data_IF_283600514824
#
_entry.id   IF_283600514824
#
_cell.length_a   1.000
_cell.length_b   1.000
_cell.length_c   1.000
_cell.angle_alpha   90.00
_cell.angle_beta   90.00
_cell.angle_gamma   90.00
#
_symmetry.space_group_name_H-M   'P 1'
#
loop_
_entity.id
_entity.type
_entity.pdbx_description
1 polymer ?
#
# COMPACT_ATOMS: atom_id res chain seq x y z
N UNK A 1 10.71 -18.65 -62.13
CA UNK A 1 10.61 -20.02 -61.31
C UNK A 1 10.32 -19.75 -59.76
N UNK A 2 9.37 -20.11 -59.51
CA UNK A 2 9.04 -20.04 -57.92
C UNK A 2 10.00 -20.89 -57.00
N UNK A 3 11.01 -20.07 -56.11
CA UNK A 3 11.87 -20.72 -55.44
C UNK A 3 11.19 -21.21 -54.40
N UNK A 4 10.74 -22.74 -54.17
CA UNK A 4 10.06 -23.25 -52.74
C UNK A 4 10.71 -23.06 -51.77
N UNK A 5 9.83 -22.27 -50.58
CA UNK A 5 10.64 -21.83 -49.97
C UNK A 5 11.10 -22.85 -48.86
N UNK A 6 11.90 -23.92 -48.62
CA UNK A 6 12.09 -25.24 -47.79
C UNK A 6 12.56 -25.37 -46.65
N UNK A 7 11.83 -26.01 -45.86
CA UNK A 7 12.51 -26.50 -44.30
C UNK A 7 13.37 -27.72 -44.44
N UNK A 8 14.75 -27.02 -44.01
CA UNK A 8 15.33 -28.37 -43.65
C UNK A 8 15.95 -29.56 -42.60
N UNK A 9 15.78 -30.67 -42.60
CA UNK A 9 16.15 -31.06 -41.54
C UNK A 9 17.55 -31.44 -41.28
N UNK A 10 17.57 -31.06 -39.88
CA UNK A 10 19.31 -31.55 -39.50
C UNK A 10 19.34 -31.45 -37.83
N UNK A 11 20.03 -31.68 -37.49
CA UNK A 11 20.45 -31.51 -36.01
C UNK A 11 20.71 -30.67 -35.57
N UNK A 12 19.74 -30.26 -34.64
CA UNK A 12 19.50 -28.98 -34.60
C UNK A 12 20.63 -27.93 -33.25
N UNK A 13 21.35 -27.30 -33.73
CA UNK A 13 22.32 -26.97 -33.47
C UNK A 13 22.94 -25.28 -33.69
N UNK A 14 23.11 -24.08 -32.69
CA UNK A 14 23.45 -23.38 -32.98
C UNK A 14 24.75 -22.98 -34.09
N UNK A 15 25.49 -23.85 -34.13
CA UNK A 15 26.64 -23.94 -35.56
C UNK A 15 25.76 -23.98 -36.66
N UNK A 16 24.69 -24.94 -36.92
CA UNK A 16 23.56 -25.63 -37.91
C UNK A 16 22.99 -24.36 -38.36
N UNK A 17 22.18 -23.47 -37.39
CA UNK A 17 21.71 -22.03 -37.33
C UNK A 17 22.61 -21.47 -38.16
N UNK A 18 23.22 -21.09 -37.51
CA UNK A 18 24.61 -20.13 -38.35
C UNK A 18 24.71 -20.19 -39.66
N UNK A 19 25.67 -21.55 -39.62
CA UNK A 19 25.40 -22.05 -41.19
C UNK A 19 24.37 -21.71 -42.14
N UNK A 20 23.34 -22.98 -42.38
CA UNK A 20 22.35 -22.00 -42.86
C UNK A 20 21.67 -20.46 -43.16
N UNK A 21 22.39 -19.43 -42.09
CA UNK A 21 21.31 -18.12 -42.09
C UNK A 21 21.68 -17.46 -43.19
N UNK A 22 22.52 -17.43 -44.26
CA UNK A 22 23.23 -17.26 -45.17
C UNK A 22 22.21 -17.60 -46.50
N UNK A 23 21.98 -18.61 -46.42
CA UNK A 23 20.89 -19.73 -47.28
C UNK A 23 19.29 -18.85 -47.76
N UNK A 24 19.20 -17.61 -48.20
CA UNK A 24 18.08 -17.38 -48.57
C UNK A 24 16.83 -18.17 -49.01
N UNK A 25 17.25 -19.16 -49.52
CA UNK A 25 15.97 -19.85 -50.17
C UNK A 25 15.40 -20.71 -48.52
N UNK A 26 16.54 -20.82 -47.63
CA UNK A 26 15.84 -21.91 -46.82
C UNK A 26 15.38 -21.16 -45.47
N UNK A 27 13.85 -21.29 -45.18
CA UNK A 27 13.49 -20.46 -44.14
C UNK A 27 13.14 -21.17 -42.99
N UNK A 28 13.11 -22.32 -42.31
CA UNK A 28 12.62 -23.23 -41.09
C UNK A 28 13.90 -24.43 -41.39
N UNK A 29 14.39 -24.44 -40.30
CA UNK A 29 15.20 -26.21 -39.94
C UNK A 29 14.18 -26.79 -38.90
N UNK A 30 14.27 -27.89 -39.26
CA UNK A 30 12.93 -28.79 -37.96
C UNK A 30 14.77 -29.86 -37.89
N UNK A 31 14.07 -30.56 -36.19
CA UNK A 31 15.03 -30.95 -35.20
C UNK A 31 14.98 -32.43 -36.39
N UNK A 32 15.92 -32.94 -36.36
CA UNK A 32 15.89 -34.73 -36.72
C UNK A 32 15.66 -35.65 -35.82
N UNK A 33 16.35 -35.18 -34.71
CA UNK A 33 16.38 -35.98 -33.33
C UNK A 33 14.62 -35.99 -32.42
N UNK A 34 13.71 -34.49 -32.33
CA UNK A 34 13.03 -34.02 -32.32
C UNK A 34 12.12 -33.41 -33.55
N UNK A 35 11.86 -34.24 -33.94
CA UNK A 35 10.37 -33.49 -35.61
C UNK A 35 9.77 -32.70 -34.75
N UNK A 36 9.18 -32.75 -33.88
CA UNK A 36 8.33 -31.44 -33.25
C UNK A 36 8.66 -29.46 -33.26
N UNK A 37 10.42 -30.18 -33.03
CA UNK A 37 11.20 -28.98 -33.13
C UNK A 37 11.19 -28.39 -33.98
N UNK A 38 10.89 -27.10 -34.33
CA UNK A 38 11.21 -26.38 -35.63
C UNK A 38 11.84 -24.83 -34.88
N UNK A 39 13.18 -24.42 -36.14
CA UNK A 39 13.16 -22.59 -35.89
C UNK A 39 12.87 -22.39 -37.30
N UNK A 40 12.96 -20.80 -37.07
CA UNK A 40 12.36 -19.84 -38.18
C UNK A 40 13.18 -18.92 -38.41
N UNK A 41 13.84 -18.82 -39.44
CA UNK A 41 14.57 -17.36 -39.47
C UNK A 41 13.58 -15.87 -39.57
N UNK A 42 14.45 -14.95 -38.80
CA UNK A 42 13.38 -13.86 -38.93
C UNK A 42 14.18 -13.33 -40.32
N UNK A 43 12.73 -12.87 -41.22
CA UNK A 43 12.80 -11.95 -42.33
C UNK A 43 13.89 -10.97 -42.29
N UNK A 44 13.98 -9.97 -41.78
CA UNK A 44 14.69 -8.55 -41.45
C UNK A 44 16.39 -8.89 -40.66
N UNK A 45 16.67 -9.86 -39.98
CA UNK A 45 17.94 -10.12 -39.41
C UNK A 45 18.09 -11.86 -39.08
N UNK A 46 18.49 -12.35 -40.24
CA UNK A 46 19.23 -14.29 -40.03
C UNK A 46 20.27 -14.40 -39.12
N UNK A 47 20.28 -13.46 -38.39
CA UNK A 47 21.06 -13.94 -36.95
C UNK A 47 20.30 -14.03 -36.00
N UNK A 48 19.12 -14.03 -36.08
CA UNK A 48 18.18 -14.13 -35.20
C UNK A 48 16.70 -15.12 -36.09
N UNK A 49 16.09 -15.12 -35.22
CA UNK A 49 14.85 -16.37 -35.23
C UNK A 49 13.98 -16.91 -34.25
N UNK A 50 13.30 -17.46 -34.66
CA UNK A 50 12.37 -17.96 -33.39
C UNK A 50 11.89 -19.68 -33.70
N UNK A 51 12.06 -19.71 -32.04
CA UNK A 51 11.66 -21.73 -31.96
C UNK A 51 9.90 -21.76 -32.11
N UNK A 52 10.01 -22.82 -32.54
CA UNK A 52 8.47 -23.29 -32.61
C UNK A 52 8.13 -24.52 -32.48
N UNK A 53 7.60 -25.23 -31.79
CA UNK A 53 6.84 -26.47 -31.55
C UNK A 53 5.83 -26.73 -31.58
N UNK A 54 5.66 -27.95 -32.85
CA UNK A 54 4.29 -28.23 -33.14
C UNK A 54 3.88 -29.77 -32.81
N UNK A 55 2.76 -29.84 -32.03
CA UNK A 55 2.10 -30.63 -31.17
C UNK A 55 0.64 -30.57 -31.56
N UNK A 56 0.52 -32.11 -32.18
CA UNK A 56 -0.98 -32.24 -32.98
C UNK A 56 -0.78 -31.70 -34.35
N UNK A 57 -0.39 -31.18 -34.79
CA UNK A 57 -0.47 -30.23 -36.04
C UNK A 57 -0.49 -28.63 -35.76
N UNK A 58 -0.63 -28.26 -34.27
CA UNK A 58 -0.72 -27.01 -33.84
C UNK A 58 0.86 -26.42 -33.89
N UNK A 59 0.82 -24.94 -34.30
CA UNK A 59 2.18 -24.29 -34.17
C UNK A 59 2.33 -23.87 -32.80
N UNK A 60 2.96 -23.55 -31.83
CA UNK A 60 3.20 -23.01 -30.85
C UNK A 60 4.79 -22.43 -30.79
N UNK A 61 4.99 -21.00 -30.70
CA UNK A 61 6.57 -19.94 -30.35
C UNK A 61 6.75 -20.61 -29.01
N UNK A 62 7.61 -21.28 -28.97
CA UNK A 62 8.42 -21.63 -28.11
C UNK A 62 9.76 -20.75 -27.36
N UNK A 63 10.30 -19.46 -27.81
CA UNK A 63 11.26 -18.45 -27.78
C UNK A 63 11.65 -17.95 -29.07
N UNK A 64 12.78 -17.12 -28.62
CA UNK A 64 13.57 -15.96 -29.43
C UNK A 64 15.04 -16.64 -29.38
N UNK A 65 15.89 -17.33 -30.44
CA UNK A 65 16.99 -17.44 -30.83
C UNK A 65 17.62 -15.62 -31.25
N UNK A 66 18.92 -15.17 -30.50
CA UNK A 66 19.78 -16.14 -29.69
C UNK A 66 19.64 -16.33 -28.10
N UNK A 67 18.83 -15.14 -27.86
CA UNK A 67 18.31 -15.33 -25.98
C UNK A 67 17.68 -16.81 -26.03
N UNK A 68 17.66 -17.51 -26.21
CA UNK A 68 17.12 -19.22 -26.00
C UNK A 68 18.32 -20.18 -27.03
N UNK A 69 19.16 -20.62 -27.10
CA UNK A 69 20.22 -21.06 -28.13
C UNK A 69 19.76 -22.43 -28.37
N UNK A 70 20.34 -23.44 -28.87
CA UNK A 70 19.72 -24.83 -29.24
C UNK A 70 19.71 -25.81 -28.12
N UNK A 71 20.41 -25.78 -27.32
CA UNK A 71 21.11 -26.57 -26.00
C UNK A 71 19.78 -26.06 -25.00
N UNK A 72 19.79 -25.04 -24.76
CA UNK A 72 18.62 -24.91 -23.86
C UNK A 72 17.21 -25.18 -24.53
N UNK A 73 17.35 -24.68 -25.40
CA UNK A 73 16.09 -25.08 -26.25
C UNK A 73 15.23 -26.88 -25.87
N UNK A 74 16.36 -27.69 -26.64
CA UNK A 74 16.23 -29.07 -26.34
C UNK A 74 16.45 -29.57 -24.79
N UNK A 75 16.94 -28.55 -23.90
CA UNK A 75 16.69 -29.37 -22.35
C UNK A 75 15.33 -28.81 -21.65
N UNK A 76 14.55 -27.79 -22.42
CA UNK A 76 13.36 -27.42 -21.89
C UNK A 76 12.11 -28.13 -23.21
N UNK A 77 12.78 -28.79 -24.20
CA UNK A 77 11.76 -29.32 -24.99
C UNK A 77 10.58 -30.22 -24.22
N UNK A 78 11.31 -31.11 -23.09
CA UNK A 78 10.16 -32.53 -22.69
C UNK A 78 9.25 -31.64 -22.28
N UNK A 79 9.58 -31.11 -21.52
CA UNK A 79 8.36 -29.91 -20.57
C UNK A 79 7.14 -28.80 -20.89
N UNK A 80 7.87 -28.61 -22.71
CA UNK A 80 6.48 -27.94 -23.44
C UNK A 80 6.25 -28.73 -23.92
N UNK A 81 6.26 -30.16 -24.43
CA UNK A 81 5.50 -31.10 -24.93
C UNK A 81 4.51 -31.80 -24.33
N UNK A 82 5.20 -32.37 -23.15
CA UNK A 82 4.31 -32.79 -21.82
C UNK A 82 3.23 -31.71 -21.59
N UNK A 83 3.12 -29.96 -21.52
CA UNK A 83 2.48 -29.21 -21.31
C UNK A 83 1.18 -29.23 -22.64
N UNK A 84 1.87 -28.98 -23.49
CA UNK A 84 0.79 -28.78 -24.67
C UNK A 84 0.00 -30.46 -25.54
N UNK A 85 0.63 -31.23 -24.64
CA UNK A 85 0.22 -32.71 -24.80
C UNK A 85 -1.32 -32.57 -24.11
N UNK A 86 -0.99 -32.18 -22.68
CA UNK A 86 -2.16 -32.07 -21.49
C UNK A 86 -3.07 -30.88 -22.36
N UNK A 87 -3.04 -29.85 -22.86
CA UNK A 87 -3.46 -28.84 -23.23
C UNK A 87 -2.91 -28.05 -24.55
N UNK A 88 -3.45 -28.33 -25.68
CA UNK A 88 -3.13 -27.57 -26.80
C UNK A 88 -2.71 -26.32 -27.37
N UNK A 89 -3.56 -25.81 -26.06
CA UNK A 89 -3.60 -24.28 -25.98
C UNK A 89 -2.86 -23.49 -25.26
N UNK A 90 -2.09 -24.50 -24.26
CA UNK A 90 -0.95 -24.15 -23.27
C UNK A 90 0.35 -23.16 -24.27
N UNK A 91 0.73 -22.11 -23.08
CA UNK A 91 2.02 -21.42 -24.05
C UNK A 91 2.91 -21.93 -23.96
N UNK A 92 3.60 -22.19 -24.98
CA UNK A 92 4.82 -22.63 -25.15
C UNK A 92 6.13 -21.68 -24.91
N UNK A 93 5.95 -20.63 -24.88
CA UNK A 93 7.05 -19.90 -24.68
C UNK A 93 8.12 -20.04 -23.54
N UNK A 94 9.19 -20.24 -23.74
CA UNK A 94 10.27 -20.89 -22.67
C UNK A 94 10.77 -19.37 -22.54
N UNK A 95 10.88 -19.25 -21.20
CA UNK A 95 11.32 -17.83 -20.67
C UNK A 95 13.19 -18.42 -20.62
N UNK A 96 13.77 -17.38 -20.91
CA UNK A 96 14.80 -17.36 -21.27
C UNK A 96 15.72 -16.69 -19.25
N UNK A 97 14.79 -17.11 -18.45
CA UNK A 97 15.27 -16.89 -17.21
C UNK A 97 15.79 -17.79 -16.84
N UNK A 98 16.93 -18.27 -16.12
CA UNK A 98 17.69 -18.75 -15.49
C UNK A 98 17.58 -18.69 -13.77
N UNK A 99 17.92 -17.46 -13.61
CA UNK A 99 18.33 -16.71 -11.96
C UNK A 99 16.89 -15.74 -11.46
N UNK A 100 17.22 -15.58 -10.29
CA UNK A 100 16.59 -14.93 -9.30
C UNK A 100 16.64 -13.42 -9.75
N UNK A 101 17.85 -13.14 -10.22
CA UNK A 101 18.34 -11.94 -10.61
C UNK A 101 17.65 -11.78 -12.07
N UNK A 102 17.31 -12.63 -12.87
CA UNK A 102 16.35 -12.15 -14.14
C UNK A 102 15.32 -11.65 -13.67
N UNK A 103 14.61 -12.02 -13.23
CA UNK A 103 13.13 -12.07 -12.36
C UNK A 103 13.19 -10.28 -11.26
N UNK A 104 13.89 -10.53 -10.78
CA UNK A 104 14.65 -8.95 -9.70
C UNK A 104 14.83 -7.80 -11.29
N UNK A 105 15.54 -8.48 -11.84
CA UNK A 105 15.90 -6.82 -13.01
C UNK A 105 14.66 -6.73 -14.04
N UNK A 106 13.79 -7.63 -14.16
CA UNK A 106 12.47 -7.54 -15.29
C UNK A 106 11.86 -6.59 -14.14
N UNK A 107 11.52 -6.93 -13.13
CA UNK A 107 10.64 -6.76 -12.14
C UNK A 107 10.56 -4.62 -11.84
N UNK A 108 12.28 -5.15 -11.66
CA UNK A 108 12.62 -3.66 -11.54
C UNK A 108 12.43 -1.90 -12.91
N UNK A 109 12.60 -2.63 -13.58
CA UNK A 109 12.18 -1.92 -15.33
C UNK A 109 10.70 -2.08 -15.19
N UNK A 110 9.47 -3.16 -15.03
CA UNK A 110 8.55 -3.21 -15.39
C UNK A 110 8.19 -2.09 -13.93
N UNK A 111 8.04 -1.89 -12.46
CA UNK A 111 7.76 -1.26 -11.16
C UNK A 111 7.93 0.40 -11.60
N UNK A 112 9.27 0.63 -12.34
CA UNK A 112 9.68 2.05 -12.50
C UNK A 112 8.41 2.52 -13.63
N UNK A 113 8.09 1.43 -14.31
CA UNK A 113 7.06 2.59 -15.36
C UNK A 113 5.79 2.50 -15.14
N UNK A 114 5.54 1.63 -14.14
CA UNK A 114 4.09 1.62 -13.78
C UNK A 114 3.72 2.78 -13.11
N UNK A 115 2.15 3.33 -13.31
CA UNK A 115 1.75 4.44 -13.49
C UNK A 115 0.62 4.67 -12.33
N UNK A 116 0.62 3.19 -11.47
CA UNK A 116 -0.06 3.12 -10.71
C UNK A 116 0.55 2.86 -9.30
N UNK A 117 1.81 2.69 -9.17
CA UNK A 117 2.62 3.53 -8.21
C UNK A 117 2.78 4.34 -7.47
N UNK A 118 2.73 4.68 -6.48
CA UNK A 118 3.28 6.01 -5.85
C UNK A 118 4.70 6.20 -6.02
N UNK A 119 5.84 7.40 -6.26
CA UNK A 119 6.58 7.87 -6.35
C UNK A 119 7.31 7.29 -4.88
N UNK A 120 6.72 6.97 -3.89
CA UNK A 120 7.39 6.64 -2.39
C UNK A 120 7.43 5.13 -2.67
N UNK A 121 6.47 4.19 -3.14
CA UNK A 121 6.46 2.69 -3.20
C UNK A 121 7.21 2.65 -4.16
N UNK A 122 7.67 2.78 -5.25
CA UNK A 122 8.72 2.86 -6.34
C UNK A 122 10.16 3.20 -5.66
N UNK A 123 10.36 4.08 -4.80
CA UNK A 123 11.17 4.21 -4.36
C UNK A 123 11.65 3.25 -2.99
N UNK A 124 11.07 2.85 -2.38
CA UNK A 124 10.88 1.99 -1.27
C UNK A 124 11.07 0.43 -1.92
N UNK A 125 10.49 0.15 -3.34
CA UNK A 125 10.59 -1.16 -3.59
C UNK A 125 12.05 -1.20 -4.35
N UNK A 126 12.72 0.07 -4.92
CA UNK A 126 13.74 -0.02 -5.56
C UNK A 126 15.09 -0.28 -4.41
N UNK A 127 14.78 0.62 -3.37
CA UNK A 127 15.80 0.56 -2.50
C UNK A 127 15.96 -1.19 -1.89
N UNK A 128 14.69 -1.83 -1.62
CA UNK A 128 14.78 -3.11 -1.40
C UNK A 128 15.32 -4.14 -2.25
N UNK A 129 15.14 -3.76 -3.91
CA UNK A 129 15.50 -4.41 -4.79
C UNK A 129 17.32 -4.70 -4.84
N UNK A 130 17.52 -2.95 -4.85
CA UNK A 130 19.14 -2.78 -5.15
C UNK A 130 20.05 -3.09 -3.77
N UNK A 131 19.48 -3.01 -2.19
CA UNK A 131 20.26 -3.06 -1.14
C UNK A 131 19.90 -4.20 -0.78
N UNK A 132 19.06 -5.06 -1.11
CA UNK A 132 18.89 -6.14 -0.27
C UNK A 132 18.73 -7.63 -0.42
N UNK A 133 18.09 -7.54 -2.12
CA UNK A 133 17.59 -8.33 -2.77
C UNK A 133 18.79 -9.11 -3.58
N UNK A 134 19.07 -8.38 -4.74
CA UNK A 134 19.61 -8.39 -5.82
C UNK A 134 21.10 -8.75 -5.57
N UNK A 135 21.92 -8.11 -4.49
CA UNK A 135 22.81 -8.66 -3.47
C UNK A 135 23.21 -10.13 -3.23
N UNK A 136 21.82 -10.88 -2.97
CA UNK A 136 22.03 -12.12 -2.18
C UNK A 136 21.39 -13.05 -2.84
N UNK A 137 20.28 -12.27 -4.17
CA UNK A 137 19.33 -13.46 -4.60
C UNK A 137 19.94 -13.63 -6.06
N UNK A 138 20.82 -12.68 -6.82
CA UNK A 138 21.09 -12.64 -8.06
C UNK A 138 21.17 -13.71 -8.98
N UNK A 139 22.49 -14.18 -8.27
CA UNK A 139 22.97 -15.65 -8.45
C UNK A 139 22.20 -17.10 -8.12
N UNK A 140 21.10 -16.88 -7.61
CA UNK A 140 20.45 -17.89 -7.38
C UNK A 140 19.57 -18.49 -8.89
N UNK A 141 19.65 -19.88 -8.93
CA UNK A 141 19.14 -20.35 -10.02
C UNK A 141 17.47 -20.31 -9.52
N UNK A 142 16.49 -20.74 -10.23
CA UNK A 142 15.30 -20.48 -10.28
C UNK A 142 14.89 -21.73 -9.45
N UNK A 143 15.35 -22.77 -9.89
CA UNK A 143 15.38 -24.14 -9.28
C UNK A 143 15.74 -24.27 -7.94
N UNK A 144 17.04 -23.90 -7.67
CA UNK A 144 17.45 -23.83 -6.45
C UNK A 144 16.70 -23.06 -5.33
N UNK A 145 15.88 -21.91 -5.75
CA UNK A 145 15.03 -21.27 -5.19
C UNK A 145 13.96 -21.89 -4.20
N UNK A 146 14.51 -22.48 -2.83
CA UNK A 146 14.27 -23.38 -2.29
C UNK A 146 13.98 -22.42 -0.53
N UNK A 147 13.05 -23.06 0.32
CA UNK A 147 12.46 -22.17 1.74
C UNK A 147 14.37 -22.36 2.23
N UNK A 148 14.78 -23.16 2.37
CA UNK A 148 16.05 -23.28 2.50
C UNK A 148 16.72 -22.19 2.32
N UNK A 149 17.14 -22.10 0.90
CA UNK A 149 18.02 -21.24 0.14
C UNK A 149 16.87 -19.47 0.54
N UNK A 150 16.37 -19.52 0.58
CA UNK A 150 15.80 -17.64 1.07
C UNK A 150 15.77 -17.89 2.71
N UNK A 151 16.06 -18.62 2.86
CA UNK A 151 16.43 -18.61 4.79
C UNK A 151 17.89 -18.31 5.01
N UNK A 152 18.89 -19.05 4.62
CA UNK A 152 19.93 -18.86 4.69
C UNK A 152 20.37 -17.66 4.20
N UNK A 153 19.86 -17.12 2.69
CA UNK A 153 20.65 -15.99 2.13
C UNK A 153 19.75 -14.43 2.25
N UNK A 154 18.77 -14.62 2.61
CA UNK A 154 17.89 -13.23 2.98
C UNK A 154 17.32 -13.37 4.24
N UNK A 155 16.55 -14.21 4.76
CA UNK A 155 15.46 -14.33 5.97
C UNK A 155 16.36 -14.43 7.30
N UNK A 156 17.37 -15.03 7.80
CA UNK A 156 18.31 -14.87 8.52
C UNK A 156 18.74 -13.99 8.57
N UNK A 157 19.83 -13.72 7.72
CA UNK A 157 20.46 -12.21 7.60
C UNK A 157 19.75 -11.60 8.16
N UNK A 158 18.83 -10.58 7.77
CA UNK A 158 17.84 -9.91 7.63
C UNK A 158 17.34 -9.68 9.19
N UNK A 159 17.12 -10.61 9.32
CA UNK A 159 16.59 -10.58 11.15
C UNK A 159 17.50 -10.42 11.98
N UNK A 160 18.72 -10.51 11.68
CA UNK A 160 19.78 -10.31 12.65
C UNK A 160 19.99 -8.22 12.74
N UNK A 161 19.65 -8.10 11.81
CA UNK A 161 20.03 -6.33 11.73
C UNK A 161 18.83 -5.67 11.14
N UNK A 162 17.64 -6.26 10.98
CA UNK A 162 16.51 -5.25 10.68
C UNK A 162 15.69 -5.23 11.58
N UNK A 163 14.60 -4.41 11.76
CA UNK A 163 13.28 -4.58 12.57
C UNK A 163 12.29 -5.63 11.52
N UNK A 164 11.69 -6.33 11.63
CA UNK A 164 10.53 -7.58 11.27
C UNK A 164 10.10 -6.99 10.12
N UNK A 165 9.43 -5.50 10.54
CA UNK A 165 8.07 -5.13 9.68
C UNK A 165 9.20 -4.72 8.72
N UNK A 166 10.14 -4.50 8.25
CA UNK A 166 11.22 -4.14 7.81
C UNK A 166 11.47 -5.09 6.20
N UNK A 167 12.10 -6.34 7.33
CA UNK A 167 12.42 -7.93 6.41
C UNK A 167 11.01 -8.23 5.94
N UNK A 168 9.66 -8.05 6.79
CA UNK A 168 8.48 -8.49 5.55
C UNK A 168 8.15 -7.70 4.45
N UNK A 169 8.70 -6.56 4.56
CA UNK A 169 8.52 -5.00 3.39
C UNK A 169 9.36 -5.73 2.53
N UNK A 170 10.83 -6.35 2.57
CA UNK A 170 11.84 -6.85 1.44
C UNK A 170 11.18 -7.79 0.90
N UNK A 171 10.95 -8.90 1.78
CA UNK A 171 10.12 -10.09 1.61
C UNK A 171 8.67 -10.08 0.96
N UNK A 172 7.95 -9.26 0.79
CA UNK A 172 6.58 -8.67 0.00
C UNK A 172 6.95 -8.25 -1.44
N UNK A 173 8.28 -7.91 -1.60
CA UNK A 173 8.49 -6.86 -2.77
C UNK A 173 8.96 -8.30 -3.48
N UNK A 174 9.91 -9.44 -3.12
CA UNK A 174 10.24 -10.63 -4.13
C UNK A 174 8.92 -11.31 -4.24
N UNK A 175 7.89 -11.52 -3.32
CA UNK A 175 7.17 -12.18 -3.90
C UNK A 175 6.02 -11.32 -4.71
N UNK A 176 6.14 -9.96 -4.93
CA UNK A 176 4.83 -9.74 -5.66
C UNK A 176 5.92 -9.51 -7.02
N UNK A 177 7.33 -9.97 -7.19
CA UNK A 177 7.95 -9.93 -8.48
C UNK A 177 7.78 -11.28 -9.19
N UNK A 178 7.66 -12.16 -8.40
CA UNK A 178 7.25 -13.76 -8.95
C UNK A 178 6.07 -13.70 -8.73
N UNK A 179 4.66 -13.14 -8.35
CA UNK A 179 3.70 -13.21 -8.56
C UNK A 179 3.23 -12.71 -9.93
N UNK A 180 3.74 -11.92 -9.88
CA UNK A 180 3.49 -10.81 -11.68
C UNK A 180 4.29 -11.61 -12.33
N UNK A 181 5.47 -11.87 -12.69
CA UNK A 181 6.20 -12.76 -13.47
C UNK A 181 5.16 -13.88 -13.92
N UNK A 182 4.73 -14.76 -13.00
CA UNK A 182 3.92 -16.11 -13.10
C UNK A 182 2.55 -15.56 -13.97
N UNK A 183 1.94 -14.53 -13.70
CA UNK A 183 0.71 -13.82 -14.41
C UNK A 183 0.82 -13.61 -15.43
N UNK A 184 1.56 -13.28 -15.80
CA UNK A 184 2.27 -12.84 -17.40
C UNK A 184 2.46 -13.21 -17.87
N UNK A 185 2.63 -15.31 -17.42
CA UNK A 185 3.24 -16.20 -18.44
C UNK A 185 4.81 -16.19 -18.62
N UNK A 186 5.49 -14.93 -18.02
CA UNK A 186 7.08 -14.95 -17.84
C UNK A 186 7.74 -15.75 -17.59
N UNK A 187 6.97 -17.06 -16.16
CA UNK A 187 7.77 -17.64 -15.52
C UNK A 187 6.36 -19.17 -15.63
N UNK A 188 6.51 -20.32 -15.68
CA UNK A 188 5.64 -21.54 -15.58
C UNK A 188 5.06 -21.17 -14.56
N UNK A 189 5.58 -21.84 -13.69
CA UNK A 189 5.62 -21.91 -12.06
C UNK A 189 6.10 -20.60 -11.05
N UNK A 190 5.57 -20.65 -10.25
CA UNK A 190 6.01 -19.14 -9.37
C UNK A 190 7.18 -20.50 -8.64
N UNK A 191 7.78 -20.24 -7.96
CA UNK A 191 9.18 -20.60 -6.82
C UNK A 191 8.50 -20.67 -5.54
N UNK A 192 8.23 -19.31 -5.28
CA UNK A 192 7.56 -19.02 -4.18
C UNK A 192 6.14 -19.21 -3.94
N UNK A 193 5.20 -19.85 -4.54
CA UNK A 193 4.26 -20.11 -4.67
C UNK A 193 3.43 -20.83 -2.90
N UNK A 194 4.43 -21.46 -2.75
CA UNK A 194 4.32 -22.02 -0.88
C UNK A 194 4.37 -21.46 0.22
N UNK A 195 5.59 -20.35 -0.28
CA UNK A 195 6.31 -19.52 0.84
C UNK A 195 5.65 -18.64 1.18
N UNK A 196 5.12 -18.92 2.59
CA UNK A 196 4.62 -17.63 3.55
C UNK A 196 5.68 -17.24 4.15
N UNK A 197 5.50 -15.48 4.70
CA UNK A 197 6.29 -15.00 5.48
C UNK A 197 6.71 -15.20 6.91
N UNK A 198 5.58 -15.86 7.46
CA UNK A 198 5.29 -16.97 8.75
C UNK A 198 5.84 -17.98 8.68
N UNK A 199 6.51 -18.74 7.85
CA UNK A 199 7.12 -20.13 7.54
C UNK A 199 8.54 -19.37 8.48
N UNK A 200 9.01 -18.11 7.85
CA UNK A 200 10.63 -17.86 7.89
C UNK A 200 10.44 -16.90 9.84
N UNK A 201 9.43 -16.09 9.83
CA UNK A 201 9.27 -15.19 10.84
C UNK A 201 7.79 -15.68 11.33
N UNK A 202 8.13 -16.56 13.10
CA UNK A 202 6.99 -16.98 13.67
C UNK A 202 6.54 -15.68 14.41
N UNK A 203 7.41 -14.81 14.59
CA UNK A 203 7.03 -13.56 15.54
C UNK A 203 6.07 -12.25 14.95
N UNK A 204 4.70 -11.99 15.71
CA UNK A 204 3.88 -11.50 15.52
C UNK A 204 4.29 -10.18 15.28
N UNK A 205 4.35 -9.32 14.41
CA UNK A 205 4.55 -8.05 14.24
C UNK A 205 2.93 -7.47 14.49
N UNK A 206 3.17 -6.76 16.03
CA UNK A 206 2.69 -5.85 16.65
C UNK A 206 2.64 -4.03 16.09
N UNK A 207 1.93 -3.83 15.77
CA UNK A 207 1.70 -2.11 15.82
C UNK A 207 2.04 -1.41 16.73
N UNK A 208 3.51 -0.15 16.35
CA UNK A 208 3.80 0.37 17.54
C UNK A 208 3.08 1.04 18.62
N UNK A 209 3.21 0.89 19.39
CA UNK A 209 2.50 1.85 20.66
C UNK A 209 2.11 3.35 20.38
N UNK A 210 0.73 3.97 20.81
CA UNK A 210 0.99 4.73 20.85
C UNK A 210 1.99 5.44 21.66
N UNK A 211 2.44 6.68 21.75
CA UNK A 211 3.72 7.51 22.28
C UNK A 211 3.31 8.85 23.27
N UNK A 212 1.48 8.94 22.28
CA UNK A 212 0.78 9.77 23.32
C UNK A 212 -0.57 9.53 23.39
N UNK A 213 -0.93 9.99 24.66
CA UNK A 213 -2.14 9.47 25.84
C UNK A 213 -2.75 10.83 25.94
N UNK A 214 -4.16 10.57 26.24
CA UNK A 214 -4.95 11.53 26.86
C UNK A 214 -4.27 12.74 27.84
N UNK A 215 -3.73 11.76 28.71
CA UNK A 215 -2.80 12.20 30.16
C UNK A 215 -1.66 13.57 29.41
N UNK A 216 -1.27 13.15 28.37
CA UNK A 216 -0.19 14.08 27.71
C UNK A 216 -0.71 15.03 26.72
N UNK A 217 -1.86 15.29 26.78
CA UNK A 217 -2.32 16.37 26.22
C UNK A 217 -2.00 17.95 26.96
N UNK A 218 -2.52 17.95 28.04
CA UNK A 218 -2.11 19.19 28.78
C UNK A 218 -0.96 19.89 28.62
N UNK A 219 0.27 19.49 29.06
CA UNK A 219 1.78 19.20 28.77
C UNK A 219 1.93 20.06 26.64
N UNK A 220 1.28 18.66 26.38
CA UNK A 220 1.97 18.97 24.74
C UNK A 220 1.16 20.85 24.45
N UNK A 221 -0.32 20.70 24.61
CA UNK A 221 -0.90 21.89 24.40
C UNK A 221 -0.74 23.43 24.95
N UNK A 222 0.01 23.00 26.29
CA UNK A 222 1.15 24.03 26.94
C UNK A 222 2.17 24.58 25.93
N UNK A 223 2.96 23.34 25.69
CA UNK A 223 4.32 23.70 24.77
C UNK A 223 3.75 24.32 23.68
N UNK A 224 2.88 23.71 22.90
CA UNK A 224 2.84 24.46 21.57
C UNK A 224 1.86 25.80 22.01
N UNK A 225 1.33 26.83 23.05
CA UNK A 225 0.54 27.37 22.86
C UNK A 225 1.93 28.46 23.46
N UNK A 226 3.40 27.96 23.75
CA UNK A 226 4.38 28.96 24.52
C UNK A 226 5.19 28.97 22.88
N UNK A 227 5.07 28.24 21.92
CA UNK A 227 5.65 28.44 20.86
C UNK A 227 5.23 28.74 19.74
N UNK A 228 3.86 28.69 19.56
CA UNK A 228 2.73 29.30 18.31
C UNK A 228 3.19 30.43 17.58
N UNK A 229 3.70 31.38 18.58
CA UNK A 229 4.19 33.04 17.87
C UNK A 229 5.41 32.53 17.58
N UNK A 230 6.86 32.16 17.73
CA UNK A 230 7.54 31.90 17.39
C UNK A 230 8.29 30.92 16.36
N UNK A 231 7.32 29.79 16.22
CA UNK A 231 7.29 28.46 15.47
C UNK A 231 5.71 28.26 14.87
N UNK A 232 5.12 29.11 14.45
CA UNK A 232 3.54 29.01 13.84
C UNK A 232 2.98 28.30 12.61
N UNK A 233 3.86 27.77 12.01
CA UNK A 233 4.01 26.82 11.00
C UNK A 233 3.88 25.93 11.29
N UNK A 234 4.88 25.20 12.32
CA UNK A 234 5.37 23.71 13.11
C UNK A 234 3.73 23.74 13.86
N UNK A 235 3.64 24.38 15.07
CA UNK A 235 2.52 24.35 16.16
C UNK A 235 1.37 24.41 15.48
N UNK A 236 0.52 25.24 14.11
CA UNK A 236 -0.44 25.03 13.79
C UNK A 236 -0.41 23.95 12.62
N UNK A 237 0.71 22.75 12.44
CA UNK A 237 0.72 21.72 11.39
C UNK A 237 0.22 20.91 12.15
N UNK A 238 0.93 20.52 13.89
CA UNK A 238 0.55 20.05 14.95
C UNK A 238 -1.10 19.68 15.74
N UNK A 239 -1.36 20.92 15.54
CA UNK A 239 -2.82 21.08 15.95
C UNK A 239 -3.88 20.66 15.23
N UNK A 240 -3.46 20.98 13.89
CA UNK A 240 -4.43 20.74 13.04
C UNK A 240 -4.44 19.42 12.49
N UNK A 241 -3.56 18.34 12.93
CA UNK A 241 -3.56 17.36 12.91
C UNK A 241 -4.29 16.50 14.39
N UNK A 242 -3.78 17.40 15.39
CA UNK A 242 -4.53 16.71 16.42
C UNK A 242 -6.38 17.02 16.60
N UNK A 243 -6.48 17.85 16.10
CA UNK A 243 -7.49 18.47 15.92
C UNK A 243 -8.88 17.75 14.98
N UNK A 244 -8.13 17.58 13.65
CA UNK A 244 -9.08 16.66 12.93
C UNK A 244 -8.48 14.99 12.67
N UNK A 245 -7.28 14.67 13.31
CA UNK A 245 -6.97 13.01 12.87
C UNK A 245 -6.34 12.83 11.69
N UNK A 246 -6.26 13.97 11.16
CA UNK A 246 -6.00 14.15 9.45
C UNK A 246 -4.55 13.30 9.42
N UNK A 247 -3.80 13.30 8.52
CA UNK A 247 -2.46 12.55 7.94
C UNK A 247 -1.67 13.90 7.29
N UNK A 248 -0.36 13.81 8.23
CA UNK A 248 0.65 14.94 7.64
C UNK A 248 0.80 15.10 6.00
N UNK A 249 0.65 14.34 5.37
CA UNK A 249 0.34 14.40 4.15
C UNK A 249 -0.65 15.19 3.57
N UNK A 250 -1.54 15.04 3.79
CA UNK A 250 -2.79 15.50 4.09
C UNK A 250 -2.76 16.77 4.12
N UNK A 251 -2.60 16.90 5.66
CA UNK A 251 -2.24 18.72 6.17
C UNK A 251 -1.32 19.36 5.62
N UNK A 252 0.07 18.60 5.73
CA UNK A 252 0.65 19.69 4.83
C UNK A 252 0.47 20.65 3.38
N UNK A 253 -0.30 20.09 2.86
CA UNK A 253 -0.77 20.06 1.70
C UNK A 253 -2.12 21.40 1.43
N UNK A 254 -2.71 21.29 2.27
CA UNK A 254 -3.69 22.16 2.56
C UNK A 254 -3.49 23.19 2.35
N UNK A 255 -4.65 24.08 1.87
CA UNK A 255 -4.73 25.48 0.70
C UNK A 255 -6.00 26.26 1.19
N UNK A 256 -5.23 27.99 1.11
CA UNK A 256 -6.53 28.68 1.52
C UNK A 256 -8.01 28.75 1.17
N UNK A 257 -7.57 28.17 -0.20
CA UNK A 257 -8.96 28.46 -1.01
C UNK A 257 -9.96 26.56 -0.71
N UNK A 258 -9.38 25.86 0.09
CA UNK A 258 -10.03 24.70 0.70
C UNK A 258 -10.58 24.81 1.66
N UNK A 259 -10.36 26.15 2.51
CA UNK A 259 -10.90 26.34 3.81
C UNK A 259 -11.59 27.39 3.57
N UNK A 260 -13.34 26.91 4.41
CA UNK A 260 -14.26 27.96 4.25
C UNK A 260 -14.79 28.15 5.81
N UNK A 261 -14.00 29.44 5.95
CA UNK A 261 -14.70 29.98 7.56
C UNK A 261 -16.22 30.09 7.91
N UNK A 262 -17.02 30.45 6.48
CA UNK A 262 -18.41 30.71 6.74
C UNK A 262 -19.49 29.82 6.59
N UNK A 263 -19.04 28.77 5.96
CA UNK A 263 -19.10 27.20 5.53
C UNK A 263 -18.99 26.31 7.08
N UNK A 264 -17.52 26.65 7.66
CA UNK A 264 -17.10 25.86 8.84
C UNK A 264 -17.16 24.65 8.08
N UNK A 265 -15.82 24.84 6.85
CA UNK A 265 -15.74 23.33 5.99
C UNK A 265 -14.11 23.26 5.81
N UNK A 266 -13.46 22.17 5.70
CA UNK A 266 -11.96 22.24 4.96
C UNK A 266 -11.90 20.85 4.01
N UNK A 267 -12.11 20.82 2.90
CA UNK A 267 -12.31 20.07 1.93
C UNK A 267 -10.79 19.66 1.65
N UNK A 268 -10.31 18.45 1.39
CA UNK A 268 -9.04 17.79 1.34
C UNK A 268 -9.13 17.10 -0.31
N UNK A 269 -8.57 17.57 -0.96
CA UNK A 269 -9.09 16.88 -2.77
C UNK A 269 -8.52 15.04 -2.60
N UNK A 270 -8.94 14.30 -3.36
CA UNK A 270 -8.76 13.25 -3.17
C UNK A 270 -7.14 12.92 -4.26
N UNK A 271 -6.74 13.79 -5.00
CA UNK A 271 -5.44 13.57 -4.96
C UNK A 271 -4.51 13.76 -4.17
N UNK A 272 -4.92 14.65 -2.86
CA UNK A 272 -4.09 15.32 -1.48
C UNK A 272 -4.35 14.17 -0.37
N UNK A 273 -5.18 12.87 -0.84
CA UNK A 273 -5.59 12.14 0.56
C UNK A 273 -4.95 10.72 -0.07
N UNK A 274 -4.55 9.38 0.95
CA UNK A 274 -3.99 8.49 0.53
C UNK A 274 -4.85 7.36 -0.13
N UNK A 275 -6.11 7.89 0.36
CA UNK A 275 -7.22 6.84 0.06
C UNK A 275 -7.74 6.95 -1.41
N UNK A 276 -7.45 8.13 -2.16
CA UNK A 276 -8.03 8.95 -3.23
C UNK A 276 -9.30 9.34 -3.66
N UNK A 277 -9.75 9.16 -2.26
CA UNK A 277 -11.30 9.73 -2.09
C UNK A 277 -11.49 11.14 -1.19
N UNK A 278 -11.93 12.23 -1.95
CA UNK A 278 -12.75 13.56 -1.30
C UNK A 278 -12.77 13.33 0.14
N UNK A 279 -12.39 13.85 0.52
CA UNK A 279 -12.22 14.11 2.19
C UNK A 279 -12.53 15.58 2.76
N UNK A 280 -13.78 15.79 2.74
CA UNK A 280 -14.65 17.29 3.65
C UNK A 280 -14.80 17.30 5.22
N UNK A 281 -14.35 18.00 6.18
CA UNK A 281 -13.83 18.21 7.36
C UNK A 281 -15.03 19.52 7.99
N UNK A 282 -15.88 19.06 8.65
CA UNK A 282 -16.26 20.11 9.79
C UNK A 282 -15.21 20.99 10.23
N UNK A 283 -15.76 22.01 10.40
CA UNK A 283 -14.69 22.77 11.26
C UNK A 283 -15.33 23.64 12.23
N UNK A 284 -15.07 23.79 13.67
CA UNK A 284 -15.76 23.88 14.72
C UNK A 284 -15.06 25.42 15.14
N UNK A 285 -16.34 26.06 16.26
CA UNK A 285 -15.84 27.38 16.36
C UNK A 285 -14.51 27.67 16.84
N UNK A 286 -13.74 26.14 17.25
CA UNK A 286 -12.42 26.27 18.17
C UNK A 286 -11.57 26.48 16.87
N UNK A 287 -11.79 25.35 15.92
CA UNK A 287 -10.84 25.25 14.72
C UNK A 287 -10.73 26.18 13.97
N UNK A 288 -11.94 27.14 13.49
CA UNK A 288 -11.75 28.77 12.89
C UNK A 288 -11.41 29.53 13.51
N UNK A 289 -11.11 29.42 14.86
CA UNK A 289 -10.36 30.51 15.74
C UNK A 289 -8.83 30.39 15.65
N UNK A 290 -8.79 29.27 15.64
CA UNK A 290 -7.03 28.78 15.14
C UNK A 290 -6.51 28.82 13.63
N UNK A 291 -7.55 28.96 12.95
CA UNK A 291 -6.73 28.94 11.44
C UNK A 291 -6.84 30.22 11.17
N UNK A 292 -8.07 31.36 12.03
CA UNK A 292 -7.75 32.45 11.73
C UNK A 292 -6.84 33.08 12.45
N UNK A 293 -5.95 33.30 13.83
CA UNK A 293 -5.23 33.05 14.36
C UNK A 293 -3.66 32.59 13.28
N UNK A 294 -3.92 31.68 12.99
CA UNK A 294 -2.88 31.63 12.41
C UNK A 294 -2.92 32.14 10.84
N UNK A 295 -3.85 32.42 10.33
CA UNK A 295 -3.92 33.87 8.97
C UNK A 295 -3.22 34.73 8.83
N UNK A 296 -3.53 35.86 10.48
CA UNK A 296 -2.99 36.76 11.05
C UNK A 296 -1.32 36.99 11.23
N UNK A 297 -0.79 35.16 12.19
CA UNK A 297 0.77 34.92 11.92
C UNK A 297 1.22 35.23 10.75
N UNK A 298 0.76 34.50 9.22
CA UNK A 298 1.28 34.59 8.28
C UNK A 298 1.60 35.86 7.25
N UNK A 299 0.08 36.47 7.59
CA UNK A 299 0.01 37.48 7.01
C UNK A 299 1.06 38.63 7.73
N UNK A 300 0.89 38.85 9.25
CA UNK A 300 2.32 39.02 9.88
C UNK A 300 3.61 39.18 9.33
N UNK A 301 3.66 37.98 9.08
CA UNK A 301 5.15 37.79 8.16
C UNK A 301 5.26 38.27 6.74
N UNK A 302 4.53 38.66 6.56
CA UNK A 302 4.09 38.56 4.98
C UNK A 302 4.02 37.84 4.06
N UNK A 303 3.43 36.89 4.86
CA UNK A 303 2.69 35.55 3.39
C UNK A 303 1.47 35.95 3.32
N UNK A 304 1.27 35.87 1.99
CA UNK A 304 -0.29 35.80 1.80
C UNK A 304 -0.36 34.32 0.19
N UNK A 305 0.04 33.77 0.22
CA UNK A 305 -0.34 32.51 -0.89
C UNK A 305 -0.76 31.83 -0.64
N UNK A 306 -1.00 30.61 -1.54
CA UNK A 306 -2.04 29.93 -1.46
C UNK A 306 -1.92 28.33 -0.98
N UNK A 307 -0.76 28.29 0.08
CA UNK A 307 -1.12 27.18 1.37
C UNK A 307 -0.79 27.57 2.76
N UNK A 308 -1.71 26.61 3.52
CA UNK A 308 -1.60 27.15 4.71
C UNK A 308 -0.37 26.96 5.32
N UNK A 309 0.61 26.06 4.58
CA UNK A 309 1.88 25.60 5.01
C UNK A 309 2.64 25.45 3.83
N UNK A 310 3.26 26.64 3.78
CA UNK A 310 4.54 27.17 2.69
C UNK A 310 5.74 26.74 3.14
N UNK A 311 6.69 26.37 2.02
CA UNK A 311 7.92 25.90 1.86
C UNK A 311 8.91 27.45 1.34
N UNK A 312 9.93 27.33 1.28
CA UNK A 312 10.56 28.53 1.29
C UNK A 312 10.60 28.92 -0.06
N UNK A 313 9.82 28.46 -1.35
CA UNK A 313 9.53 28.46 -2.45
C UNK A 313 8.28 29.24 -2.63
N UNK A 314 7.18 29.27 -1.78
CA UNK A 314 5.70 29.32 -1.32
C UNK A 314 4.57 28.29 -1.98
N UNK A 315 5.65 27.14 -2.61
CA UNK A 315 4.66 25.86 -2.62
C UNK A 315 4.44 24.95 -1.34
N UNK A 316 3.61 23.91 -0.81
CA UNK A 316 3.93 23.25 -0.03
C UNK A 316 5.22 22.38 0.73
N UNK A 317 5.49 22.85 2.00
CA UNK A 317 6.46 22.38 2.74
C UNK A 317 6.15 20.97 2.01
N UNK A 318 7.86 20.73 1.70
CA UNK A 318 7.66 18.71 1.54
C UNK A 318 7.98 18.03 2.40
N UNK A 319 7.45 16.91 2.41
CA UNK A 319 7.09 15.55 2.88
C UNK A 319 8.55 15.25 4.25
N UNK A 320 9.84 15.53 4.12
CA UNK A 320 10.75 15.00 4.41
C UNK A 320 11.15 16.94 5.25
N UNK A 321 11.04 17.61 4.83
CA UNK A 321 11.06 19.55 5.93
C UNK A 321 9.39 19.29 6.39
N UNK A 322 8.53 18.64 6.63
CA UNK A 322 7.34 18.51 7.52
C UNK A 322 7.61 17.42 8.56
N UNK A 323 7.94 16.32 8.05
CA UNK A 323 8.65 15.06 9.20
C UNK A 323 10.10 15.92 9.83
N UNK A 324 11.30 17.04 9.43
CA UNK A 324 11.81 17.27 10.34
C UNK A 324 11.32 18.07 11.00
N UNK A 325 10.70 18.86 10.56
CA UNK A 325 9.80 19.73 11.65
C UNK A 325 9.24 19.06 13.20
N UNK A 326 8.72 18.23 12.51
CA UNK A 326 7.77 17.17 13.59
C UNK A 326 8.85 16.80 14.95
N UNK A 327 10.24 16.30 13.98
CA UNK A 327 11.33 15.82 14.98
C UNK A 327 11.96 16.54 16.02
N UNK A 328 11.59 18.00 15.61
CA UNK A 328 12.16 19.09 16.25
C UNK A 328 10.77 19.57 17.06
N UNK A 329 9.80 19.48 16.73
CA UNK A 329 8.29 20.09 17.50
C UNK A 329 8.66 18.53 18.75
N UNK A 330 8.69 17.90 18.29
CA UNK A 330 8.25 16.19 19.46
C UNK A 330 9.45 15.98 20.20
N UNK A 331 10.94 16.39 19.64
CA UNK A 331 12.23 15.98 20.85
C UNK A 331 12.29 14.49 20.34
N UNK A 332 11.86 14.16 19.67
CA UNK A 332 11.80 12.50 19.86
C UNK A 332 10.80 11.59 20.20
N UNK A 333 10.04 12.69 20.96
CA UNK A 333 8.87 11.49 21.97
C UNK A 333 8.12 11.49 21.48
N UNK A 334 7.23 11.79 20.70
CA UNK A 334 6.35 11.71 19.70
C UNK A 334 6.47 11.29 18.27
N UNK A 335 5.13 11.16 17.36
CA UNK A 335 5.40 11.88 16.38
C UNK A 335 4.42 12.17 15.42
N UNK A 336 4.21 12.98 14.33
CA UNK A 336 2.90 13.19 13.72
C UNK A 336 1.45 12.09 13.62
N UNK A 337 2.21 10.59 13.49
CA UNK A 337 1.06 9.68 13.37
C UNK A 337 0.60 9.41 14.80
N UNK A 338 1.08 9.77 16.08
CA UNK A 338 1.19 9.52 17.60
C UNK A 338 -0.58 11.18 17.48
N UNK A 339 -0.28 12.14 17.10
CA UNK A 339 -1.13 12.69 17.26
C UNK A 339 -2.47 12.66 16.52
N UNK A 340 -2.94 11.79 15.10
CA UNK A 340 -3.94 11.01 15.22
C UNK A 340 -4.24 9.91 15.80
N UNK A 341 -3.61 9.10 16.43
CA UNK A 341 -3.41 7.94 17.32
C UNK A 341 -4.08 8.65 18.76
N UNK A 342 -3.58 9.78 19.25
CA UNK A 342 -4.48 9.55 20.27
C UNK A 342 -5.64 10.68 20.64
N UNK A 343 -5.64 11.55 19.07
CA UNK A 343 -7.73 11.83 18.50
C UNK A 343 -8.32 10.66 18.14
N UNK A 344 -8.24 9.70 17.76
CA UNK A 344 -8.80 8.47 17.34
C UNK A 344 -9.20 7.83 18.98
N UNK A 345 -8.37 7.40 19.43
CA UNK A 345 -8.43 7.01 20.94
C UNK A 345 -9.14 7.88 21.93
N UNK A 346 -9.22 9.41 21.94
CA UNK A 346 -10.04 10.14 22.29
C UNK A 346 -11.27 9.79 22.32
N UNK A 347 -11.56 10.20 20.82
CA UNK A 347 -12.87 9.87 20.61
C UNK A 347 -13.92 8.50 20.78
N UNK A 348 -12.91 7.56 20.78
CA UNK A 348 -13.63 6.06 21.41
C UNK A 348 -14.02 6.29 22.82
N UNK A 349 -13.09 7.07 23.74
CA UNK A 349 -13.69 7.32 25.20
C UNK A 349 -14.70 8.15 25.19
N UNK A 350 -14.92 9.60 24.64
CA UNK A 350 -15.77 10.44 24.33
C UNK A 350 -17.13 9.62 24.01
N UNK A 351 -17.43 8.82 23.55
CA UNK A 351 -18.12 7.64 22.98
C UNK A 351 -18.77 8.13 21.08
N UNK A 352 -17.77 8.87 20.61
CA UNK A 352 -17.96 8.68 19.42
C UNK A 352 -18.18 7.71 18.30
N UNK A 353 -19.08 7.14 17.92
CA UNK A 353 -19.66 5.84 16.80
C UNK A 353 -18.29 5.27 16.14
N UNK A 354 -17.83 3.84 16.30
CA UNK A 354 -16.71 3.54 15.48
C UNK A 354 -16.27 4.16 14.05
N UNK A 355 -18.07 3.77 12.85
CA UNK A 355 -17.83 4.75 11.85
C UNK A 355 -17.94 5.67 11.38
N UNK A 356 -18.30 6.65 12.30
CA UNK A 356 -17.83 8.25 12.57
C UNK A 356 -16.80 8.52 12.15
N UNK A 357 -15.93 8.09 13.63
CA UNK A 357 -14.28 7.94 13.89
C UNK A 357 -13.76 7.37 12.65
N UNK A 358 -13.95 6.52 11.98
CA UNK A 358 -13.40 5.68 10.69
C UNK A 358 -13.61 6.55 9.42
N UNK A 359 -14.77 7.32 9.49
CA UNK A 359 -15.13 8.82 8.37
C UNK A 359 -14.35 9.50 8.44
N UNK A 360 -13.93 10.05 9.92
CA UNK A 360 -13.03 11.31 10.26
C UNK A 360 -11.51 11.43 10.06
N UNK A 361 -10.82 10.18 9.56
CA UNK A 361 -9.95 9.59 9.58
C UNK A 361 -10.06 9.32 8.05
N UNK A 362 -10.86 9.03 7.10
CA UNK A 362 -10.52 9.39 6.14
C UNK A 362 -9.85 7.68 5.59
N UNK A 363 -10.86 6.79 6.11
CA UNK A 363 -10.01 5.23 5.88
C UNK A 363 -11.06 4.44 4.82
N UNK A 364 -10.52 4.09 4.15
CA UNK A 364 -11.09 2.82 2.84
C UNK A 364 -12.38 2.13 3.93
N UNK A 365 -14.06 2.58 3.55
CA UNK A 365 -14.70 1.80 4.14
C UNK A 365 -14.91 0.55 2.67
N UNK A 366 -15.65 -0.39 3.41
CA UNK A 366 -16.08 -1.60 2.05
C UNK A 366 -17.01 -0.84 1.66
N UNK A 367 -17.26 -1.39 0.41
CA UNK A 367 -18.23 -0.73 -0.75
C UNK A 367 -19.58 -0.96 -0.03
N UNK A 368 -20.06 -1.88 0.43
CA UNK A 368 -21.23 -1.82 1.25
C UNK A 368 -21.67 -0.65 2.14
N UNK A 369 -20.78 -0.04 3.11
CA UNK A 369 -20.90 0.85 3.85
C UNK A 369 -21.38 2.00 3.17
N UNK A 370 -20.05 2.32 2.12
CA UNK A 370 -20.23 4.06 1.50
C UNK A 370 -21.43 4.29 1.14
N UNK A 371 -22.46 3.45 0.81
CA UNK A 371 -23.59 3.44 0.07
C UNK A 371 -24.54 4.30 0.77
N UNK A 372 -24.90 3.94 2.10
CA UNK A 372 -25.56 4.61 2.92
C UNK A 372 -25.57 5.43 4.14
N UNK A 373 -24.09 5.89 3.83
CA UNK A 373 -24.35 7.11 4.97
C UNK A 373 -24.03 8.44 4.44
N UNK A 374 -24.40 9.08 3.17
CA UNK A 374 -24.15 10.18 2.64
C UNK A 374 -24.98 10.94 3.54
N UNK A 375 -25.60 11.51 3.69
CA UNK A 375 -26.81 12.30 4.19
C UNK A 375 -26.63 12.86 6.11
N UNK A 376 -26.49 11.98 6.70
CA UNK A 376 -26.32 12.39 7.72
C UNK A 376 -25.00 12.31 8.65
N UNK A 377 -24.03 11.81 7.55
CA UNK A 377 -22.37 11.97 8.31
C UNK A 377 -21.66 12.87 8.56
N UNK A 378 -21.93 14.12 8.05
CA UNK A 378 -21.71 15.48 7.94
C UNK A 378 -21.97 16.11 9.27
N UNK A 379 -23.33 15.74 9.85
CA UNK A 379 -23.82 16.00 10.96
C UNK A 379 -23.32 15.22 12.44
N UNK A 380 -22.93 14.01 11.94
CA UNK A 380 -22.04 12.83 13.07
C UNK A 380 -20.88 13.58 13.02
N UNK A 381 -20.51 13.65 12.01
CA UNK A 381 -18.57 14.32 12.27
C UNK A 381 -18.96 15.33 12.72
N UNK A 382 -19.32 16.42 12.47
CA UNK A 382 -19.53 17.54 13.05
C UNK A 382 -19.76 17.25 14.91
N UNK A 383 -20.76 16.99 15.05
CA UNK A 383 -20.71 16.85 16.63
C UNK A 383 -19.64 15.65 17.35
N UNK A 384 -18.93 14.99 16.70
CA UNK A 384 -18.21 13.79 17.05
C UNK A 384 -16.99 14.95 17.20
N UNK A 385 -16.57 16.33 16.40
CA UNK A 385 -15.62 17.14 16.59
C UNK A 385 -15.67 18.30 17.78
N UNK A 386 -16.57 18.28 17.51
CA UNK A 386 -17.33 19.42 18.56
C UNK A 386 -17.12 19.06 19.91
N UNK A 387 -17.21 17.47 20.47
CA UNK A 387 -16.90 17.15 21.57
C UNK A 387 -15.71 17.11 21.91
N UNK A 388 -14.91 16.67 20.74
CA UNK A 388 -13.75 16.40 20.91
C UNK A 388 -12.80 17.77 21.27
N UNK A 389 -13.04 18.73 20.32
CA UNK A 389 -12.68 20.39 20.98
C UNK A 389 -13.18 20.66 21.80
N UNK A 390 -14.02 20.38 22.32
CA UNK A 390 -14.46 20.97 23.47
C UNK A 390 -13.56 20.41 24.71
N UNK A 391 -13.09 18.94 25.02
CA UNK A 391 -12.46 18.16 25.45
C UNK A 391 -11.39 19.12 25.27
N UNK A 392 -10.56 19.90 24.36
CA UNK A 392 -8.93 19.85 24.30
C UNK A 392 -9.60 21.07 24.68
N UNK A 393 -9.83 21.89 24.83
CA UNK A 393 -10.44 23.20 25.41
C UNK A 393 -10.09 23.14 27.57
N UNK A 394 -10.76 22.15 28.18
CA UNK A 394 -10.48 22.02 29.02
C UNK A 394 -9.01 21.56 29.59
N UNK A 395 -8.81 20.68 28.36
CA UNK A 395 -7.29 20.28 28.69
C UNK A 395 -5.74 21.23 28.24
N UNK A 396 -6.32 22.82 28.09
CA UNK A 396 -5.57 23.63 27.35
C UNK A 396 -5.55 23.97 26.28
N UNK A 397 -6.33 24.13 25.14
CA UNK A 397 -6.33 24.42 23.94
C UNK A 397 -6.68 25.60 23.76
N UNK A 398 -7.20 26.66 25.07
CA UNK A 398 -7.71 27.96 25.14
C UNK A 398 -6.77 29.42 24.56
N UNK A 399 -5.85 29.13 25.20
CA UNK A 399 -4.72 30.02 25.12
C UNK A 399 -4.15 29.84 23.44
N UNK A 400 -4.79 29.21 22.56
CA UNK A 400 -4.03 28.61 21.19
C UNK A 400 -5.34 29.35 20.50
N UNK A 401 -6.58 29.70 21.04
CA UNK A 401 -7.57 29.98 20.26
C UNK A 401 -7.61 31.51 19.76
N UNK A 402 -6.70 32.34 20.69
CA UNK A 402 -6.81 34.00 20.74
C UNK A 402 -7.20 34.28 21.44
N UNK A 403 -7.01 35.87 21.42
CA UNK A 403 -8.11 36.83 22.14
C UNK A 403 -9.37 37.35 21.74
N UNK A 404 -9.89 36.87 20.48
CA UNK A 404 -10.82 37.25 19.31
C UNK A 404 -11.95 35.94 20.20
N UNK A 405 -11.87 35.20 20.38
CA UNK A 405 -12.39 33.65 20.70
C UNK A 405 -12.83 33.87 22.16
N UNK A 406 -11.77 33.86 22.99
CA UNK A 406 -12.02 34.73 24.70
C UNK A 406 -12.86 35.44 24.97
N UNK A 407 -13.22 36.53 23.93
CA UNK A 407 -14.56 37.82 24.36
C UNK A 407 -15.57 36.77 23.55
N UNK A 408 -15.38 36.18 23.08
CA UNK A 408 -16.70 35.45 22.45
C UNK A 408 -17.67 34.73 23.36
N UNK A 409 -16.60 33.77 24.15
CA UNK A 409 -17.39 32.75 25.39
C UNK A 409 -17.57 33.35 26.05
N UNK A 410 -17.42 34.55 26.76
CA UNK A 410 -17.80 35.80 27.54
C UNK A 410 -19.52 36.20 27.39
N UNK A 411 -19.60 35.89 26.28
CA UNK A 411 -21.26 36.53 26.16
C UNK A 411 -22.23 34.86 25.36
N UNK A 412 -21.75 33.90 25.60
CA UNK A 412 -22.91 32.64 25.73
C UNK A 412 -23.43 32.95 27.14
N UNK A 413 -24.89 32.76 27.47
CA UNK A 413 -25.63 32.41 28.18
C UNK A 413 -25.36 30.44 28.57
N UNK A 414 -24.81 30.27 29.78
CA UNK A 414 -24.64 28.95 30.16
C UNK A 414 -25.48 27.87 29.96
N UNK A 415 -24.73 26.70 29.12
CA UNK A 415 -25.57 25.50 28.75
C UNK A 415 -26.70 24.88 30.05
N UNK A 416 -28.03 25.13 30.35
CA UNK A 416 -28.61 24.30 31.07
C UNK A 416 -28.05 22.75 30.90
N UNK A 417 -27.78 22.18 31.67
CA UNK A 417 -27.44 20.63 31.84
C UNK A 417 -28.85 19.89 30.96
N UNK A 418 -29.29 19.78 29.84
CA UNK A 418 -30.17 19.00 28.83
C UNK A 418 -29.54 17.88 28.99
N UNK A 419 -30.95 16.73 29.93
CA UNK A 419 -30.37 15.27 29.92
C UNK A 419 -30.26 14.46 28.93
N UNK A 420 -29.21 13.98 28.86
CA UNK A 420 -28.95 12.98 27.86
C UNK A 420 -29.03 11.46 28.07
N UNK A 421 -30.14 11.60 28.79
CA UNK A 421 -30.93 10.46 28.90
C UNK A 421 -32.54 9.84 28.10
N UNK A 422 -32.56 10.57 27.51
CA UNK A 422 -33.97 10.48 26.32
C UNK A 422 -33.57 10.04 25.13
N UNK A 423 -32.28 9.50 24.68
CA UNK A 423 -32.36 9.03 23.07
C UNK A 423 -31.84 7.08 23.36
N UNK A 424 -32.34 6.64 24.08
CA UNK A 424 -31.58 5.37 24.59
C UNK A 424 -32.83 3.70 24.26
N UNK A 425 -33.71 4.57 24.27
CA UNK A 425 -35.16 3.83 24.39
C UNK A 425 -36.15 3.86 23.31
N UNK A 426 -36.08 3.91 21.90
CA UNK A 426 -36.65 4.24 21.09
C UNK A 426 -36.37 3.57 19.91
N UNK A 427 -36.39 2.49 19.15
CA UNK A 427 -36.33 1.95 18.15
C UNK A 427 -35.29 0.41 18.14
N UNK A 428 -35.35 -0.48 19.08
CA UNK A 428 -35.27 -2.06 18.68
C UNK A 428 -36.47 -2.72 19.38
N UNK A 429 -37.00 -3.06 18.77
CA UNK A 429 -38.00 -4.37 19.33
C UNK A 429 -37.07 -5.54 19.76
N UNK A 430 -37.22 -5.55 21.06
CA UNK A 430 -36.51 -7.10 21.55
C UNK A 430 -37.45 -8.62 20.64
N UNK A 431 -36.23 -8.89 19.62
CA UNK A 431 -36.96 -10.35 19.08
C UNK A 431 -36.65 -11.65 19.98
N UNK A 432 -37.39 -12.10 20.65
CA UNK A 432 -37.42 -12.91 21.67
C UNK A 432 -36.59 -14.01 21.53
N UNK A 433 -35.48 -15.08 22.34
CA UNK A 433 -35.05 -15.79 22.30
C UNK A 433 -36.05 -16.92 22.34
N UNK A 434 -36.82 -17.97 21.88
CA UNK A 434 -37.18 -19.12 22.09
C UNK A 434 -36.06 -20.31 22.61
N UNK A 435 -35.90 -20.40 23.98
CA UNK A 435 -35.94 -21.51 24.52
C UNK A 435 -35.96 -22.67 23.77
N UNK A 436 -35.71 -23.77 23.02
CA UNK A 436 -35.85 -25.14 22.51
C UNK A 436 -35.54 -25.58 23.92
N UNK A 437 -36.52 -26.23 24.92
CA UNK A 437 -36.46 -27.04 25.67
C UNK A 437 -36.66 -28.51 24.56
N UNK A 438 -35.56 -29.11 25.05
CA UNK A 438 -35.37 -30.95 24.37
C UNK A 438 -35.42 -31.66 25.28
N UNK A 439 -36.42 -32.41 25.79
CA UNK A 439 -36.22 -33.63 26.73
C UNK A 439 -34.88 -34.33 26.72
N UNK A 440 -34.93 -34.46 27.78
CA UNK A 440 -34.27 -35.81 28.50
C UNK A 440 -35.33 -37.10 28.33
N UNK A 441 -35.08 -38.04 27.14
CA UNK A 441 -35.28 -39.54 27.57
C UNK A 441 -34.07 -40.12 28.10
N UNK A 442 -34.40 -40.91 29.68
CA UNK A 442 -33.81 -41.59 30.01
C UNK A 442 -33.70 -42.99 29.40
N UNK A 443 -32.50 -43.91 29.19
CA UNK A 443 -32.54 -45.12 29.58
C UNK A 443 -31.57 -45.80 30.27
N UNK A 444 -31.92 -46.71 30.95
CA UNK A 444 -30.34 -47.45 32.20
C UNK A 444 -30.35 -48.70 31.44
N UNK A 445 -28.94 -49.18 31.98
CA UNK A 445 -28.49 -50.41 32.27
C UNK A 445 -27.10 -50.44 31.61
N UNK A 446 -26.03 -50.74 32.23
CA UNK A 446 -25.75 -51.62 33.12
C UNK A 446 -24.41 -52.57 32.68
N UNK A 447 -23.46 -52.42 33.53
CA UNK A 447 -22.19 -53.29 33.51
C UNK A 447 -21.37 -53.21 32.80
N UNK A 448 -20.51 -53.16 33.62
CA UNK A 448 -19.09 -54.39 34.17
C UNK A 448 -17.84 -54.34 33.42
N UNK A 449 -17.05 -54.21 34.17
CA UNK A 449 -15.74 -55.16 33.84
C UNK A 449 -14.86 -54.46 32.79
N UNK A 450 -13.69 -53.98 32.86
CA UNK A 450 -12.16 -54.55 33.57
C UNK A 450 -12.09 -53.19 32.87
#
# INVERSE_FOLDING_TARGET
MNDLVKTLTVIMTDAEIRRHASRLHVRALRDARHPELHFRYSTVDRAKGSWHVVVRGKWGKAGNYPGINSKLMQSTLPSILARRSADPAANSVTTSWATVGDVLTWYTDRMSRDRGLSVKRKASAQSALRRHLVPRLQDVELEALTSRTLDRLLMWPMQERYELSFVRSVYGVLAVAFRQATRLALLDTNPMASFKYTDFVQTRIRPKAARLRSDDLPPLLRDLAERIERVPLESMLALMMLCHGTRLGETRLARWKNVNLTTRQWFIPAADTKTKAEHTLPLTPQACALIERYRSLQQASGYQGPFLFPGRSGAAISATLASTLFSGLAKGEWSSHDLRKVARTAWADLGVDYMVGEMLLNHAMKDLDATYIHTAAEGLKRQALEAWHNYLEQHGLTPLLGETYAGQENMKPTPQATDIKAFSDSKYPSQGRKHNEKATAQNPNGGGNE
#
